data_IF_219969092292
#
_entry.id   IF_219969092292
#
_cell.length_a   1.000
_cell.length_b   1.000
_cell.length_c   1.000
_cell.angle_alpha   90.00
_cell.angle_beta   90.00
_cell.angle_gamma   90.00
#
_symmetry.space_group_name_H-M   'P 1'
#
loop_
_entity.id
_entity.type
_entity.pdbx_description
1 polymer ?
#
# COMPACT_ATOMS: atom_id res chain seq x y z
N UNK A 1 -10.72 -6.45 11.37
CA UNK A 1 -9.49 -5.77 10.92
C UNK A 1 -10.12 -5.31 9.72
N UNK A 2 -9.91 -3.65 9.58
CA UNK A 2 -10.26 -3.32 8.25
C UNK A 2 -9.31 -3.18 7.03
N UNK A 3 -7.88 -4.41 7.13
CA UNK A 3 -6.84 -4.42 6.48
C UNK A 3 -6.78 -5.48 5.48
N UNK A 4 -7.45 -5.97 4.42
CA UNK A 4 -7.01 -7.83 3.96
C UNK A 4 -5.67 -7.84 3.14
N UNK A 5 -4.92 -8.76 3.45
CA UNK A 5 -3.65 -8.69 3.25
C UNK A 5 -3.84 -10.41 2.50
N UNK A 6 -3.04 -10.33 1.32
CA UNK A 6 -3.50 -11.31 0.42
C UNK A 6 -1.45 -11.64 0.43
N UNK A 7 -1.77 -12.93 1.02
CA UNK A 7 -0.43 -13.76 1.05
C UNK A 7 0.60 -13.57 -0.70
N UNK A 8 0.18 -13.80 -1.37
CA UNK A 8 0.48 -14.04 -2.87
C UNK A 8 -0.11 -14.06 -4.21
N UNK A 9 -0.20 -13.12 -4.36
CA UNK A 9 -0.96 -12.30 -6.04
C UNK A 9 -0.55 -13.23 -7.10
N UNK A 10 -1.03 -13.56 -8.03
CA UNK A 10 -0.85 -14.38 -9.34
C UNK A 10 0.07 -14.39 -9.79
N UNK A 11 1.33 -15.35 -9.81
CA UNK A 11 2.29 -14.85 -11.02
C UNK A 11 2.79 -14.10 -11.71
N UNK A 12 1.57 -14.61 -12.71
CA UNK A 12 1.26 -13.88 -13.98
C UNK A 12 1.18 -12.55 -13.78
N UNK A 13 0.36 -12.04 -13.31
CA UNK A 13 0.41 -10.59 -12.49
C UNK A 13 1.23 -10.43 -11.76
N UNK A 14 2.23 -10.33 -11.27
CA UNK A 14 3.34 -10.17 -10.47
C UNK A 14 4.45 -9.67 -11.55
N UNK A 15 4.74 -10.82 -12.53
CA UNK A 15 5.26 -10.35 -13.32
C UNK A 15 5.15 -9.36 -14.48
N UNK A 16 3.87 -9.54 -14.89
CA UNK A 16 3.44 -8.19 -16.12
C UNK A 16 3.88 -6.82 -14.72
N UNK A 17 3.07 -6.51 -13.68
CA UNK A 17 3.27 -5.39 -12.97
C UNK A 17 5.15 -5.10 -12.65
N UNK A 18 5.84 -6.01 -12.97
CA UNK A 18 7.44 -5.87 -12.62
C UNK A 18 7.55 -5.53 -13.76
N UNK A 19 6.89 -5.55 -15.14
CA UNK A 19 7.28 -4.97 -16.32
C UNK A 19 7.35 -3.77 -16.60
N UNK A 20 5.79 -3.65 -16.06
CA UNK A 20 5.40 -2.10 -15.94
C UNK A 20 5.95 -0.89 -15.86
N UNK A 21 6.60 -1.54 -14.06
CA UNK A 21 7.61 -0.22 -13.19
C UNK A 21 8.70 0.74 -14.39
N UNK A 22 8.72 -0.06 -15.28
CA UNK A 22 9.79 1.10 -15.92
C UNK A 22 9.70 1.91 -16.86
N UNK A 23 8.47 2.41 -16.92
CA UNK A 23 7.46 2.87 -17.57
C UNK A 23 7.71 4.20 -16.61
N UNK A 24 8.63 5.46 -16.69
CA UNK A 24 8.92 6.28 -15.93
C UNK A 24 8.48 7.74 -16.32
N UNK A 25 7.00 7.88 -17.17
CA UNK A 25 7.32 8.97 -18.33
C UNK A 25 6.36 10.21 -17.53
N UNK A 26 5.52 9.75 -16.48
CA UNK A 26 4.94 10.63 -15.97
C UNK A 26 5.55 10.62 -14.33
N UNK A 27 6.11 12.00 -14.17
CA UNK A 27 6.27 11.61 -12.29
C UNK A 27 4.87 11.95 -11.75
N UNK A 28 5.14 12.02 -10.35
CA UNK A 28 3.80 12.11 -9.60
C UNK A 28 4.19 12.60 -8.21
N UNK A 29 5.43 12.59 -7.92
CA UNK A 29 5.84 13.60 -6.59
C UNK A 29 4.77 14.27 -6.08
N UNK A 30 4.71 15.71 -6.86
CA UNK A 30 3.51 16.98 -6.43
C UNK A 30 2.56 16.45 -5.47
N UNK A 31 1.79 15.18 -6.18
CA UNK A 31 0.40 14.62 -5.66
C UNK A 31 0.35 13.65 -4.84
N UNK A 32 1.20 12.90 -4.56
CA UNK A 32 1.89 12.30 -3.41
C UNK A 32 2.23 12.62 -2.00
N UNK A 33 1.98 12.08 -0.71
CA UNK A 33 2.59 12.44 0.64
C UNK A 33 4.11 12.02 0.89
N UNK A 34 4.40 11.20 -0.28
CA UNK A 34 5.79 10.64 0.24
C UNK A 34 7.10 11.63 -0.25
N UNK A 35 7.41 11.53 0.99
CA UNK A 35 9.37 11.91 1.06
C UNK A 35 9.95 11.09 0.24
N UNK A 36 9.83 10.84 -0.91
CA UNK A 36 10.28 10.14 -1.69
C UNK A 36 10.84 10.75 -3.21
N UNK A 37 11.93 10.41 -3.29
CA UNK A 37 12.70 11.41 -4.81
C UNK A 37 11.65 10.52 -6.19
N UNK A 38 11.54 9.48 -6.07
CA UNK A 38 10.82 8.51 -7.39
C UNK A 38 9.63 7.81 -7.54
N UNK A 39 8.35 8.64 -7.97
CA UNK A 39 7.46 8.18 -7.90
C UNK A 39 6.64 8.83 -8.95
N UNK A 40 6.24 7.60 -10.07
CA UNK A 40 5.43 7.65 -11.67
C UNK A 40 4.38 7.15 -11.41
N UNK A 41 3.19 7.76 -12.08
CA UNK A 41 1.76 7.63 -12.33
C UNK A 41 1.73 6.48 -13.56
N UNK A 42 1.18 5.43 -13.15
CA UNK A 42 1.07 4.17 -14.03
C UNK A 42 -0.44 4.16 -14.74
N UNK A 43 -1.31 4.84 -14.74
CA UNK A 43 -2.74 4.88 -15.12
C UNK A 43 -3.22 4.36 -16.33
N UNK A 44 -2.38 4.11 -17.42
CA UNK A 44 -2.57 3.57 -18.37
C UNK A 44 -2.18 2.10 -18.67
N UNK A 45 -1.70 1.33 -17.40
CA UNK A 45 -1.63 -0.09 -16.75
C UNK A 45 -2.78 -0.58 -15.76
N UNK A 46 -3.73 0.81 -15.45
CA UNK A 46 -4.55 -0.22 -14.75
C UNK A 46 -5.48 -0.83 -15.30
N UNK A 47 -5.67 -1.37 -16.93
CA UNK A 47 -6.46 -2.53 -16.84
C UNK A 47 -5.71 -3.74 -16.25
N UNK A 48 -4.38 -3.78 -16.66
CA UNK A 48 -3.92 -4.83 -16.15
C UNK A 48 -4.22 -5.79 -14.40
N UNK A 49 -4.61 -4.61 -13.62
CA UNK A 49 -4.48 -5.10 -12.70
C UNK A 49 -6.84 -5.30 -11.81
N UNK A 50 -7.14 -3.81 -12.56
CA UNK A 50 -8.11 -3.50 -12.45
C UNK A 50 -9.21 -4.67 -11.75
N UNK A 51 -9.65 -5.78 -12.60
CA UNK A 51 -10.27 -6.85 -12.49
C UNK A 51 -9.55 -7.54 -11.75
N UNK A 52 -8.81 -8.24 -11.24
CA UNK A 52 -7.99 -9.06 -10.26
C UNK A 52 -8.43 -8.07 -8.47
N UNK A 53 -8.07 -6.96 -8.79
CA UNK A 53 -8.09 -5.80 -7.35
C UNK A 53 -10.05 -5.82 -6.70
N UNK A 54 -10.46 -5.30 -7.68
CA UNK A 54 -12.07 -5.64 -7.93
C UNK A 54 -12.59 -6.73 -7.47
N UNK A 55 -12.30 -7.96 -8.01
CA UNK A 55 -12.79 -9.24 -7.48
C UNK A 55 -12.24 -9.56 -5.88
N UNK A 56 -11.01 -8.94 -5.71
CA UNK A 56 -10.39 -9.24 -4.78
C UNK A 56 -11.48 -8.82 -2.92
N UNK A 57 -11.51 -7.13 -3.64
CA UNK A 57 -12.51 -6.66 -2.74
C UNK A 57 -14.09 -7.11 -2.96
N UNK A 58 -14.37 -7.31 -3.91
CA UNK A 58 -15.93 -7.82 -3.54
C UNK A 58 -16.19 -9.45 -3.26
N UNK A 59 -14.92 -10.26 -2.78
CA UNK A 59 -15.12 -11.70 -2.06
C UNK A 59 -14.14 -11.32 -0.73
N UNK A 60 -14.39 -10.02 -0.03
CA UNK A 60 -13.88 -9.74 1.12
C UNK A 60 -15.38 -8.97 1.96
N UNK A 61 -15.66 -10.31 2.72
CA UNK A 61 -17.06 -9.60 3.37
C UNK A 61 -17.03 -8.19 4.32
N UNK A 62 -15.40 -8.11 4.92
CA UNK A 62 -15.67 -7.18 5.84
C UNK A 62 -15.21 -5.33 5.16
N UNK A 63 -14.29 -5.65 3.85
CA UNK A 63 -14.68 -4.27 2.88
C UNK A 63 -15.77 -4.18 2.28
N UNK A 64 -16.52 -5.20 2.24
CA UNK A 64 -17.87 -5.15 1.65
C UNK A 64 -19.20 -4.27 2.50
N UNK A 65 -18.69 -4.98 4.14
CA UNK A 65 -19.83 -3.91 5.22
C UNK A 65 -18.78 -2.82 5.58
N UNK A 66 -17.83 -2.46 5.20
CA UNK A 66 -17.49 -1.15 5.33
C UNK A 66 -17.49 0.05 4.36
N UNK A 67 -18.08 -0.71 3.12
CA UNK A 67 -18.38 0.11 2.03
C UNK A 67 -19.90 0.32 2.71
N UNK A 68 -20.63 -0.61 2.89
CA UNK A 68 -21.97 -0.32 3.23
C UNK A 68 -22.32 0.51 3.69
N UNK A 69 -21.66 0.37 5.17
CA UNK A 69 -22.16 1.61 6.34
C UNK A 69 -21.70 2.51 6.03
N UNK A 70 -20.36 2.71 5.54
CA UNK A 70 -19.76 4.33 5.24
C UNK A 70 -20.04 5.33 4.37
N UNK A 71 -20.66 4.19 3.42
CA UNK A 71 -20.86 4.92 2.01
C UNK A 71 -22.35 4.89 1.82
N UNK A 72 -23.19 4.03 2.61
CA UNK A 72 -24.28 4.00 2.55
C UNK A 72 -25.24 3.39 1.14
N UNK A 73 -24.31 2.58 0.53
CA UNK A 73 -24.46 2.09 -0.54
C UNK A 73 -24.86 0.49 -0.71
N UNK A 74 -25.98 0.24 -0.99
CA UNK A 74 -26.61 -1.34 -1.73
C UNK A 74 -25.32 -1.35 -2.73
N UNK A 75 -24.50 -2.73 -2.73
CA UNK A 75 -23.69 -3.21 -3.52
C UNK A 75 -24.11 -3.88 -4.94
N UNK A 76 -25.49 -3.75 -4.98
CA UNK A 76 -25.55 -3.83 -6.70
C UNK A 76 -25.77 -2.56 -7.30
N UNK A 77 -25.73 -1.57 -6.87
CA UNK A 77 -25.96 0.07 -7.48
C UNK A 77 -24.47 0.44 -7.95
N UNK A 78 -23.49 0.46 -7.13
CA UNK A 78 -22.44 1.20 -6.82
C UNK A 78 -21.32 -0.23 -7.53
N UNK A 79 -21.10 0.23 -9.32
CA UNK A 79 -19.54 -0.50 -9.36
C UNK A 79 -18.30 0.57 -9.38
N UNK A 80 -17.26 -0.22 -8.58
CA UNK A 80 -15.60 0.37 -8.16
C UNK A 80 -14.59 0.04 -9.87
N UNK A 81 -14.00 1.45 -9.41
CA UNK A 81 -12.95 0.88 -10.33
C UNK A 81 -11.76 1.84 -9.89
N UNK A 82 -10.68 1.26 -10.49
CA UNK A 82 -9.20 1.59 -10.19
C UNK A 82 -8.95 3.24 -10.80
N UNK A 83 -8.81 4.36 -9.71
CA UNK A 83 -9.18 5.10 -10.88
C UNK A 83 -7.71 6.17 -10.35
N UNK A 84 -6.59 5.72 -10.08
CA UNK A 84 -5.20 5.98 -9.91
C UNK A 84 -4.22 4.95 -9.82
N UNK A 85 -3.26 4.64 -10.33
CA UNK A 85 -2.26 3.53 -10.13
C UNK A 85 -0.45 4.84 -10.27
N UNK A 86 -0.01 4.02 -9.49
CA UNK A 86 1.37 4.70 -8.77
C UNK A 86 2.74 3.62 -8.57
N UNK A 87 4.16 4.01 -8.79
CA UNK A 87 4.87 3.10 -8.49
C UNK A 87 5.95 4.11 -7.37
N UNK A 88 6.00 3.45 -6.33
CA UNK A 88 7.12 4.32 -5.29
C UNK A 88 8.37 3.67 -5.77
N UNK A 89 9.46 4.32 -5.81
CA UNK A 89 11.07 3.91 -5.77
C UNK A 89 11.63 4.64 -4.82
N UNK A 90 11.47 4.10 -3.56
CA UNK A 90 11.67 4.43 -1.70
C UNK A 90 13.26 3.86 -2.07
N UNK A 91 14.32 4.74 -1.72
CA UNK A 91 15.28 4.79 -1.06
C UNK A 91 15.60 4.52 0.18
N UNK A 92 16.79 4.01 0.86
CA UNK A 92 17.30 4.22 2.21
C UNK A 92 16.83 5.48 3.02
N UNK A 93 16.09 5.86 4.04
CA UNK A 93 15.93 6.95 5.17
C UNK A 93 14.51 7.12 4.10
N UNK A 94 14.35 7.36 3.27
CA UNK A 94 12.99 7.97 2.30
C UNK A 94 11.93 7.32 3.20
N UNK A 95 10.56 7.87 3.71
CA UNK A 95 9.64 7.12 4.05
C UNK A 95 8.46 8.14 3.69
N UNK A 96 7.02 7.48 3.95
CA UNK A 96 5.78 7.99 3.88
C UNK A 96 5.39 8.73 4.80
N UNK A 97 5.22 9.88 5.14
CA UNK A 97 4.80 10.51 6.42
C UNK A 97 3.18 9.95 7.08
N UNK A 98 2.32 10.43 7.57
CA UNK A 98 0.97 10.32 8.84
C UNK A 98 0.14 10.71 7.27
N UNK A 99 -0.38 9.90 6.60
CA UNK A 99 -1.41 10.63 5.30
C UNK A 99 -2.42 9.46 5.02
N UNK A 100 -3.64 10.11 4.18
CA UNK A 100 -4.74 9.07 3.77
C UNK A 100 -4.64 9.02 2.32
N UNK A 101 -5.64 8.65 1.50
CA UNK A 101 -6.25 8.63 0.37
C UNK A 101 -7.26 9.18 0.24
N UNK A 102 -8.10 9.77 -1.10
CA UNK A 102 -9.01 9.88 -2.08
C UNK A 102 -9.56 8.54 -2.24
N UNK A 103 -10.96 8.24 -2.23
CA UNK A 103 -11.63 7.01 -2.95
C UNK A 103 -12.56 6.11 -1.35
N UNK A 104 -12.70 4.72 -2.08
CA UNK A 104 -12.95 4.25 -0.97
C UNK A 104 -12.28 3.23 -0.68
N UNK A 105 -11.16 2.36 -1.71
CA UNK A 105 -9.94 1.57 -0.69
C UNK A 105 -8.79 2.15 -1.89
N UNK A 106 -7.78 1.78 -1.02
CA UNK A 106 -6.30 1.64 -1.31
C UNK A 106 -5.69 0.77 -1.17
N UNK A 107 -4.61 0.05 -1.66
CA UNK A 107 -3.65 -0.91 -2.14
C UNK A 107 -2.03 -0.67 -1.60
N UNK A 108 -1.81 -1.41 -1.37
CA UNK A 108 -0.28 -1.45 -1.84
C UNK A 108 0.14 -2.78 -2.03
N UNK A 109 1.37 -3.36 -3.45
CA UNK A 109 1.83 -4.75 -3.46
C UNK A 109 2.98 -4.29 -3.33
N UNK A 110 3.58 -5.16 -2.83
CA UNK A 110 5.16 -5.01 -2.84
C UNK A 110 5.50 -5.75 -4.09
N UNK A 111 7.00 -5.25 -4.67
CA UNK A 111 7.47 -5.46 -5.89
C UNK A 111 8.76 -6.26 -5.86
N UNK A 112 9.33 -5.57 -5.11
CA UNK A 112 10.68 -5.71 -4.44
C UNK A 112 11.28 -4.99 -3.35
N UNK A 113 11.72 -5.65 -2.27
CA UNK A 113 12.35 -4.92 -0.78
C UNK A 113 14.14 -5.59 -0.47
N UNK A 114 14.70 -4.60 -0.53
CA UNK A 114 15.75 -5.12 -0.51
C UNK A 114 16.93 -5.30 0.63
N UNK A 115 15.45 -5.68 1.56
CA UNK A 115 16.50 -5.91 3.44
C UNK A 115 15.85 -7.27 3.88
N UNK A 116 16.01 -7.82 4.73
CA UNK A 116 15.71 -8.58 5.62
C UNK A 116 15.48 -7.75 7.13
N UNK A 117 14.50 -8.47 7.66
CA UNK A 117 13.65 -8.21 8.99
C UNK A 117 14.95 -7.87 10.01
N UNK A 118 15.83 -8.70 10.12
CA UNK A 118 16.78 -8.99 11.32
C UNK A 118 18.22 -8.36 10.42
N UNK A 119 17.90 -7.87 9.69
CA UNK A 119 18.99 -6.86 9.17
C UNK A 119 18.70 -5.81 9.79
N UNK A 120 17.47 -5.08 9.64
CA UNK A 120 17.21 -3.82 9.79
C UNK A 120 17.43 -3.36 11.81
N UNK A 121 16.81 -4.53 12.27
CA UNK A 121 16.85 -4.96 13.86
C UNK A 121 17.94 -4.30 13.95
N UNK A 122 19.35 -4.77 13.41
CA UNK A 122 20.99 -4.68 13.90
C UNK A 122 20.80 -2.98 13.47
N UNK A 123 20.88 -2.79 12.34
CA UNK A 123 21.55 -1.42 11.94
C UNK A 123 20.46 -0.04 12.10
N UNK A 124 19.47 0.29 12.29
CA UNK A 124 18.66 0.84 12.69
C UNK A 124 18.42 1.44 13.69
N UNK A 125 18.63 3.47 13.59
CA UNK A 125 18.84 4.22 14.62
C UNK A 125 18.44 3.87 15.92
N UNK A 126 16.98 3.29 15.34
CA UNK A 126 16.25 2.22 16.77
C UNK A 126 16.21 1.06 17.21
N UNK A 127 17.19 0.53 16.59
CA UNK A 127 17.30 -0.85 17.41
C UNK A 127 17.79 -1.00 19.03
N UNK A 128 18.34 -0.30 19.58
CA UNK A 128 17.95 -0.27 21.16
C UNK A 128 16.59 0.46 21.38
N UNK A 129 15.73 0.90 20.57
CA UNK A 129 14.13 1.02 21.13
C UNK A 129 13.48 0.41 21.22
N UNK A 130 12.70 0.40 22.25
CA UNK A 130 11.54 -0.27 22.65
C UNK A 130 10.49 -0.85 21.08
N UNK A 131 10.49 0.30 20.66
CA UNK A 131 9.59 0.32 19.24
C UNK A 131 10.56 0.27 18.08
N UNK A 132 11.16 -1.02 17.24
CA UNK A 132 12.07 -0.64 16.19
C UNK A 132 11.24 -0.98 15.08
N UNK A 133 10.49 0.34 14.69
CA UNK A 133 10.12 0.03 13.20
C UNK A 133 10.74 0.41 12.08
N UNK A 134 12.16 -0.01 11.64
CA UNK A 134 12.46 0.08 10.37
C UNK A 134 12.02 -0.74 9.19
N UNK A 135 11.81 -0.12 8.33
CA UNK A 135 10.79 -0.76 6.98
C UNK A 135 9.34 -0.84 7.23
N UNK A 136 8.34 -0.60 8.27
CA UNK A 136 7.23 -1.24 8.55
C UNK A 136 6.28 -0.70 7.89
N UNK A 137 5.02 -0.85 7.48
CA UNK A 137 4.31 -0.08 7.28
C UNK A 137 3.38 -0.24 8.46
N UNK A 138 2.45 0.87 8.80
CA UNK A 138 1.78 1.32 9.94
C UNK A 138 0.57 2.08 9.83
N UNK A 139 -0.72 1.34 10.44
CA UNK A 139 -1.75 2.04 9.87
C UNK A 139 -2.31 2.53 11.60
N UNK A 140 -2.66 3.58 11.70
CA UNK A 140 -3.59 4.06 12.77
C UNK A 140 -4.94 4.29 12.21
N UNK A 141 -6.06 3.90 13.59
CA UNK A 141 -7.21 4.34 13.82
C UNK A 141 -7.84 4.20 15.88
N UNK A 142 -8.85 4.39 15.50
CA UNK A 142 -9.40 5.02 17.06
C UNK A 142 -9.72 3.62 17.34
N UNK A 143 -9.19 3.39 18.51
CA UNK A 143 -9.95 1.72 19.28
C UNK A 143 -11.18 2.58 20.14
N UNK A 144 -12.15 1.51 20.48
CA UNK A 144 -13.40 1.81 21.18
C UNK A 144 -13.28 2.45 22.22
N UNK A 145 -12.08 2.71 23.20
CA UNK A 145 -12.16 3.77 24.18
C UNK A 145 -11.30 5.00 24.02
N UNK A 146 -11.39 5.67 22.66
CA UNK A 146 -11.38 6.69 22.31
C UNK A 146 -9.77 7.20 21.56
N UNK A 147 -8.85 5.63 22.61
CA UNK A 147 -7.48 6.10 21.86
C UNK A 147 -7.17 5.70 20.96
N UNK A 148 -5.60 5.76 20.69
CA UNK A 148 -4.96 5.76 18.89
C UNK A 148 -4.50 4.35 19.11
N UNK A 149 -5.22 3.14 18.56
CA UNK A 149 -4.27 1.91 18.19
C UNK A 149 -3.67 1.69 16.85
N UNK A 150 -2.51 1.09 16.61
CA UNK A 150 -1.78 0.87 15.64
C UNK A 150 -1.79 -0.67 14.88
N UNK A 151 -1.93 -0.92 13.64
CA UNK A 151 -1.89 -2.33 13.04
C UNK A 151 -0.69 -2.13 12.50
N UNK A 152 1.01 -2.86 12.71
CA UNK A 152 2.25 -2.69 12.04
C UNK A 152 2.57 -3.94 11.40
N UNK A 153 2.86 -3.43 10.33
CA UNK A 153 3.50 -4.95 8.92
C UNK A 153 5.28 -4.59 8.88
N UNK A 154 5.70 -5.55 9.73
CA UNK A 154 6.78 -5.66 9.52
C UNK A 154 7.39 -6.08 8.05
N UNK A 155 7.51 -4.87 7.18
CA UNK A 155 7.66 -5.26 5.74
C UNK A 155 9.47 -5.66 5.28
N UNK A 156 9.62 -6.80 4.74
CA UNK A 156 11.02 -7.11 4.24
C UNK A 156 10.61 -7.76 3.38
N UNK A 157 11.95 -8.48 2.94
CA UNK A 157 12.24 -9.33 1.28
C UNK A 157 10.67 -10.34 1.05
N UNK A 158 10.26 -11.28 2.54
CA UNK A 158 9.29 -11.96 2.33
C UNK A 158 8.03 -11.51 1.86
N UNK A 159 7.92 -10.19 2.19
CA UNK A 159 6.69 -9.84 1.26
C UNK A 159 6.38 -9.35 0.00
N UNK A 160 7.97 -9.89 -0.46
CA UNK A 160 7.21 -9.31 -2.31
C UNK A 160 6.16 -10.12 -2.75
N UNK A 161 5.91 -9.91 -3.74
CA UNK A 161 4.67 -10.59 -3.97
C UNK A 161 3.19 -10.62 -3.43
N UNK A 162 3.04 -9.99 -2.06
CA UNK A 162 1.82 -9.93 -1.32
C UNK A 162 1.35 -8.45 -1.57
N UNK A 163 0.40 -8.13 -0.92
CA UNK A 163 -0.92 -6.97 -1.42
C UNK A 163 -1.77 -6.80 -0.19
N UNK A 164 -1.74 -5.48 0.68
CA UNK A 164 -2.64 -4.91 1.37
C UNK A 164 -3.79 -4.29 0.84
N UNK A 165 -4.92 -4.14 1.10
CA UNK A 165 -5.88 -3.46 1.04
C UNK A 165 -6.78 -2.97 1.88
N UNK A 166 -6.95 -1.76 2.05
CA UNK A 166 -7.60 -1.10 2.85
C UNK A 166 -8.25 0.03 2.81
N UNK A 167 -9.43 0.44 3.63
CA UNK A 167 -9.60 1.66 3.79
C UNK A 167 -9.18 2.85 3.19
N UNK A 168 -9.75 3.61 2.29
CA UNK A 168 -8.61 4.77 1.71
C UNK A 168 -8.48 5.55 2.81
N UNK A 169 -9.41 5.99 3.35
CA UNK A 169 -9.56 7.31 4.94
C UNK A 169 -9.04 6.27 5.75
N UNK A 170 -8.08 5.15 6.02
CA UNK A 170 -7.36 4.78 7.13
C UNK A 170 -5.78 5.46 6.67
N UNK A 171 -5.72 6.47 8.12
CA UNK A 171 -4.23 6.83 8.04
C UNK A 171 -3.34 5.87 8.13
N UNK A 172 -1.84 6.20 7.46
CA UNK A 172 -0.73 5.26 7.46
C UNK A 172 0.04 5.98 7.54
N UNK A 173 1.30 4.93 7.99
CA UNK A 173 2.69 5.86 7.35
C UNK A 173 3.82 4.73 7.04
N UNK A 174 4.64 4.96 6.00
CA UNK A 174 5.80 4.06 5.90
C UNK A 174 7.34 4.45 6.52
N UNK A 175 7.39 3.93 7.24
CA UNK A 175 8.93 3.71 8.14
C UNK A 175 9.86 3.79 7.06
N UNK A 176 10.83 4.34 7.06
CA UNK A 176 12.37 4.11 6.44
C UNK A 176 13.14 3.25 6.74
N UNK A 177 13.70 2.16 5.65
CA UNK A 177 15.04 1.41 5.87
C UNK A 177 15.95 1.65 5.73
N UNK A 178 16.75 1.07 5.89
CA UNK A 178 18.45 1.40 6.20
C UNK A 178 19.43 -0.10 5.39
N UNK A 179 20.70 0.78 5.52
CA UNK A 179 21.54 -0.22 4.88
C UNK A 179 22.36 -1.00 3.90
N UNK A 180 20.83 -0.54 3.00
CA UNK A 180 21.04 -1.09 1.55
C UNK A 180 20.53 -0.03 0.34
N UNK A 181 21.28 0.09 -0.80
CA UNK A 181 21.68 1.37 -1.91
C UNK A 181 20.36 0.88 -2.55
N UNK A 182 19.43 -0.45 -3.05
CA UNK A 182 18.79 -0.74 -3.79
C UNK A 182 17.09 -0.12 -3.42
N UNK A 183 16.62 0.15 -4.28
CA UNK A 183 15.43 0.36 -4.13
C UNK A 183 14.03 -0.69 -3.06
N UNK A 184 13.56 0.03 -2.17
CA UNK A 184 12.45 -0.57 -2.01
C UNK A 184 10.90 -0.20 -3.38
N UNK A 185 10.66 -0.95 -3.85
CA UNK A 185 9.77 -0.68 -4.58
C UNK A 185 7.80 -1.03 -4.46
N UNK A 186 7.03 -0.59 -4.30
CA UNK A 186 6.08 -0.54 -4.16
C UNK A 186 4.80 -0.04 -5.36
N UNK A 187 3.98 -1.02 -5.41
CA UNK A 187 2.81 -0.30 -6.23
C UNK A 187 1.64 -0.05 -5.72
N UNK A 188 0.94 1.08 -5.48
CA UNK A 188 -0.16 1.33 -4.92
C UNK A 188 -1.16 2.55 -6.03
N UNK A 189 -2.73 2.12 -5.56
CA UNK A 189 -3.42 3.38 -6.33
C UNK A 189 -4.99 3.16 -5.45
N UNK A 190 -5.18 3.96 -6.49
CA UNK A 190 -7.17 4.60 -5.27
C UNK A 190 -8.20 3.89 -5.41
N UNK A 191 -9.28 3.33 -5.48
CA UNK A 191 -10.43 2.12 -5.69
C UNK A 191 -11.61 3.55 -5.67
N UNK A 192 -11.90 3.95 -6.56
CA UNK A 192 -13.27 4.83 -6.25
C UNK A 192 -14.40 3.95 -6.94
N UNK A 193 -15.93 5.25 -6.85
CA UNK A 193 -16.98 4.21 -7.70
C UNK A 193 -17.13 5.11 -8.76
N UNK A 194 -17.38 3.98 -9.27
CA UNK A 194 -17.81 4.83 -11.40
C UNK A 194 -18.63 5.61 -11.55
N UNK A 195 -18.52 6.51 -11.47
CA UNK A 195 -19.64 8.03 -11.92
C UNK A 195 -20.44 7.64 -13.12
#
# INVERSE_FOLDING_TARGET
MLIKKIEKIPDKLFNDLKLVIHDKSVEHNSYLAGNIEQEYRLDKHIPKLEKYLIDEIANEPFLMNYMNRDYNCNTEDRLLSLAALWVNFQKKHEFNPIHNHDGVFSFIIFLQIPYLREEQKKISPGRNSNLECAGFVEFMYSGLMGNIETSQFPVDKTWEQKMLIFPAKLFHCVYPFYGNDDYRITMSGNVKFKV
#
